data_IF_311461713603
#
_entry.id   IF_311461713603
#
_cell.length_a   1.000
_cell.length_b   1.000
_cell.length_c   1.000
_cell.angle_alpha   90.00
_cell.angle_beta   90.00
_cell.angle_gamma   90.00
#
_symmetry.space_group_name_H-M   'P 1'
#
loop_
_entity.id
_entity.type
_entity.pdbx_description
1 polymer ?
#
# COMPACT_ATOMS: atom_id res chain seq x y z
N UNK A 1 22.31 30.94 20.37
CA UNK A 1 22.92 30.61 18.85
C UNK A 1 24.11 29.00 19.04
N UNK A 2 23.34 27.89 18.78
CA UNK A 2 24.56 26.61 19.23
C UNK A 2 24.02 25.50 18.00
N UNK A 3 25.00 25.48 17.01
CA UNK A 3 25.27 24.76 15.52
C UNK A 3 24.84 23.57 15.60
N UNK A 4 24.03 22.93 14.99
CA UNK A 4 23.13 21.68 14.30
C UNK A 4 24.37 20.51 14.12
N UNK A 5 24.91 20.02 14.77
CA UNK A 5 26.04 19.08 13.72
C UNK A 5 25.47 17.76 13.32
N UNK A 6 25.58 17.42 12.62
CA UNK A 6 24.93 16.10 11.06
C UNK A 6 25.48 14.85 11.76
N UNK A 7 24.96 14.03 13.01
CA UNK A 7 25.10 12.76 13.45
C UNK A 7 24.21 11.79 13.61
N UNK A 8 23.39 12.26 13.08
CA UNK A 8 21.84 11.05 13.58
C UNK A 8 21.59 10.05 12.29
N UNK A 9 22.45 8.77 12.55
CA UNK A 9 22.21 7.49 12.00
C UNK A 9 20.86 7.25 11.37
N UNK A 10 20.93 6.80 10.09
CA UNK A 10 19.25 6.60 9.45
C UNK A 10 19.03 5.59 10.13
N UNK A 11 18.79 4.37 11.14
CA UNK A 11 19.13 3.53 11.71
C UNK A 11 17.74 4.34 12.48
N UNK A 12 17.89 5.21 13.35
CA UNK A 12 17.01 6.22 14.64
C UNK A 12 15.40 6.87 13.82
N UNK A 13 15.37 7.28 12.20
CA UNK A 13 14.72 7.81 12.40
C UNK A 13 14.00 6.53 11.35
N UNK A 14 14.12 5.53 10.76
CA UNK A 14 13.25 4.31 10.57
C UNK A 14 12.97 3.54 11.69
N UNK A 15 13.73 3.76 13.00
CA UNK A 15 13.27 3.06 14.18
C UNK A 15 11.94 4.13 14.85
N UNK A 16 11.40 5.52 14.80
CA UNK A 16 10.83 5.80 15.58
C UNK A 16 9.35 6.47 14.69
N UNK A 17 9.47 5.94 13.07
CA UNK A 17 8.14 5.74 12.25
C UNK A 17 7.80 4.63 12.97
N UNK A 18 7.88 3.92 13.59
CA UNK A 18 7.47 2.35 14.36
C UNK A 18 6.24 3.13 15.19
N UNK A 19 6.31 4.13 15.36
CA UNK A 19 4.27 3.91 15.73
C UNK A 19 3.24 3.77 15.05
N UNK A 20 3.90 2.59 14.17
CA UNK A 20 2.54 1.79 13.25
C UNK A 20 0.94 2.31 13.96
N UNK A 21 0.82 3.18 12.80
CA UNK A 21 -0.53 2.85 12.64
C UNK A 21 -1.16 1.94 12.55
N UNK A 22 -1.59 0.85 13.31
CA UNK A 22 -2.26 -0.76 12.61
C UNK A 22 -2.20 -0.97 11.35
N UNK A 23 -1.30 -1.49 10.91
CA UNK A 23 -1.18 -1.92 9.33
C UNK A 23 -2.35 -3.33 9.15
N UNK A 24 -3.54 -2.33 9.27
CA UNK A 24 -4.87 -3.28 9.24
C UNK A 24 -4.79 -4.20 8.11
N UNK A 25 -5.38 -5.83 8.30
CA UNK A 25 -5.22 -7.09 7.60
C UNK A 25 -5.96 -6.09 6.74
N UNK A 26 -6.18 -6.07 4.93
CA UNK A 26 -6.25 -5.90 3.71
C UNK A 26 -8.18 -6.35 3.77
N UNK A 27 -8.80 -5.84 3.50
CA UNK A 27 -10.53 -6.39 3.09
C UNK A 27 -10.98 -6.12 1.96
N UNK A 28 -12.09 -6.77 2.11
CA UNK A 28 -12.64 -6.58 0.69
C UNK A 28 -12.82 -5.00 0.44
N UNK A 29 -12.76 -4.51 -0.75
CA UNK A 29 -12.89 -3.29 -0.96
C UNK A 29 -11.85 -1.80 -0.06
N UNK A 30 -10.81 -2.51 0.25
CA UNK A 30 -9.97 -1.63 0.69
C UNK A 30 -9.47 -1.31 -0.72
N UNK A 31 -8.98 0.02 -0.60
CA UNK A 31 -7.60 0.57 -1.52
C UNK A 31 -6.67 0.65 -1.02
N UNK A 32 -5.49 -0.40 -1.31
CA UNK A 32 -4.16 -0.48 -1.05
C UNK A 32 -3.02 0.02 -1.93
N UNK A 33 -2.05 -0.01 -1.69
CA UNK A 33 -0.38 0.20 -2.70
C UNK A 33 0.36 -0.91 -2.14
N UNK A 34 0.67 -1.26 -3.83
CA UNK A 34 1.50 -1.99 -3.51
C UNK A 34 3.21 -1.78 -2.82
N UNK A 35 3.91 -2.69 -1.82
CA UNK A 35 4.90 -2.16 -1.92
C UNK A 35 5.91 -3.07 -2.12
N UNK A 36 5.69 -3.86 -2.91
CA UNK A 36 7.05 -4.59 -3.95
C UNK A 36 6.02 -5.37 -5.33
N UNK A 37 6.78 -5.04 -6.04
CA UNK A 37 6.54 -5.33 -7.56
C UNK A 37 6.97 -6.52 -7.88
N UNK A 38 6.04 -7.95 -7.24
CA UNK A 38 6.32 -9.08 -7.86
C UNK A 38 6.71 -9.73 -9.44
N UNK A 39 6.18 -10.56 -10.00
CA UNK A 39 6.94 -10.72 -11.15
C UNK A 39 5.71 -10.41 -12.18
N UNK A 40 4.73 -9.51 -11.91
CA UNK A 40 3.40 -8.78 -12.77
C UNK A 40 4.02 -7.60 -13.37
N UNK A 41 4.02 -7.29 -14.50
CA UNK A 41 5.21 -6.64 -15.24
C UNK A 41 4.26 -5.10 -15.80
N UNK A 42 2.77 -5.62 -15.37
CA UNK A 42 1.94 -4.47 -15.24
C UNK A 42 1.67 -3.32 -14.13
N UNK A 43 2.75 -3.63 -13.06
CA UNK A 43 2.68 -3.29 -11.95
C UNK A 43 3.69 -2.60 -11.08
N UNK A 44 3.85 -1.28 -10.64
CA UNK A 44 4.77 -1.16 -9.87
C UNK A 44 4.82 -0.69 -8.57
N UNK A 45 5.89 -0.72 -7.50
CA UNK A 45 5.66 -0.22 -6.03
C UNK A 45 5.06 1.26 -6.28
N UNK A 46 4.44 1.64 -5.21
CA UNK A 46 3.36 2.59 -5.21
C UNK A 46 2.13 2.63 -6.07
N UNK A 47 1.75 1.64 -7.04
CA UNK A 47 0.63 1.74 -7.62
C UNK A 47 -0.33 1.39 -6.78
N UNK A 48 -1.48 1.77 -6.97
CA UNK A 48 -2.71 1.93 -6.23
C UNK A 48 -3.92 1.14 -6.84
N UNK A 49 -4.42 0.29 -5.74
CA UNK A 49 -5.78 -0.68 -6.61
C UNK A 49 -6.76 -0.99 -5.17
N UNK A 50 -7.46 -1.57 -5.48
CA UNK A 50 -8.42 -1.78 -4.77
C UNK A 50 -8.68 -3.33 -4.73
N UNK A 51 -8.76 -4.37 -3.31
CA UNK A 51 -9.14 -5.63 -3.09
C UNK A 51 -10.32 -6.13 -3.54
N UNK A 52 -10.35 -7.00 -4.51
CA UNK A 52 -11.89 -7.14 -5.34
C UNK A 52 -12.34 -8.93 -4.91
N UNK A 53 -11.07 -9.33 -4.79
CA UNK A 53 -11.21 -10.64 -3.73
C UNK A 53 -10.40 -11.28 -2.78
N UNK A 54 -10.41 -11.47 -1.77
CA UNK A 54 -9.82 -12.59 -0.70
C UNK A 54 -9.43 -14.07 -0.77
N UNK A 55 -7.87 -14.20 -0.96
CA UNK A 55 -7.91 -15.53 -1.50
C UNK A 55 -6.78 -16.38 -0.46
N UNK A 56 -7.51 -17.60 -0.64
CA UNK A 56 -6.46 -18.85 0.42
C UNK A 56 -5.17 -18.13 0.70
N UNK A 57 -4.70 -18.57 2.04
CA UNK A 57 -3.03 -18.49 2.43
C UNK A 57 -2.54 -17.24 2.35
N UNK A 58 -3.41 -15.71 2.62
CA UNK A 58 -3.14 -14.76 2.71
C UNK A 58 -3.35 -13.89 1.49
N UNK A 59 -3.39 -14.55 0.04
CA UNK A 59 -3.46 -14.06 -1.34
C UNK A 59 -4.71 -13.08 -1.51
N UNK A 60 -4.79 -11.88 -2.55
CA UNK A 60 -5.88 -11.09 -2.82
C UNK A 60 -5.22 -10.84 -4.04
N UNK A 61 -6.87 -11.07 -4.49
CA UNK A 61 -7.09 -10.55 -6.13
C UNK A 61 -7.20 -8.95 -6.15
N UNK A 62 -6.28 -7.92 -6.67
CA UNK A 62 -6.31 -6.66 -6.60
C UNK A 62 -6.48 -5.83 -7.99
N UNK A 63 -7.02 -5.25 -8.19
CA UNK A 63 -7.86 -4.58 -9.29
C UNK A 63 -7.11 -3.08 -8.93
N UNK A 64 -6.41 -2.59 -10.81
CA UNK A 64 -5.46 -1.42 -10.98
C UNK A 64 -6.53 -0.60 -12.17
N UNK A 65 -7.29 0.35 -11.89
CA UNK A 65 -7.59 1.11 -12.87
C UNK A 65 -6.20 2.30 -13.64
N UNK A 66 -6.80 2.33 -14.73
CA UNK A 66 -6.12 3.48 -15.80
C UNK A 66 -6.49 4.65 -15.05
N UNK A 67 -6.31 6.05 -15.78
CA UNK A 67 -6.80 7.60 -15.69
C UNK A 67 -8.16 7.78 -16.22
N UNK A 68 -8.83 6.85 -16.72
CA UNK A 68 -10.23 6.79 -17.11
C UNK A 68 -11.26 6.08 -16.01
N UNK A 69 -10.27 5.47 -15.29
CA UNK A 69 -11.36 4.37 -14.43
C UNK A 69 -12.02 3.52 -14.98
N UNK A 70 -10.84 2.60 -16.00
CA UNK A 70 -11.39 1.64 -16.93
C UNK A 70 -9.88 0.33 -16.25
N UNK A 71 -10.69 -0.78 -16.14
CA UNK A 71 -9.82 -1.73 -15.19
C UNK A 71 -8.59 -1.86 -16.04
N UNK A 72 -7.32 -1.32 -15.69
CA UNK A 72 -6.33 -2.07 -16.65
C UNK A 72 -5.58 -3.18 -16.23
N UNK A 73 -5.61 -3.55 -15.23
CA UNK A 73 -5.49 -5.28 -14.56
C UNK A 73 -5.56 -5.65 -13.41
N UNK A 74 -5.76 -6.84 -12.91
CA UNK A 74 -5.95 -7.66 -11.58
C UNK A 74 -4.80 -8.25 -11.68
N UNK A 75 -4.37 -8.02 -10.61
CA UNK A 75 -3.29 -9.20 -10.02
C UNK A 75 -3.29 -9.97 -8.63
N UNK A 76 -2.24 -11.10 -8.26
CA UNK A 76 -2.70 -11.79 -6.95
C UNK A 76 -1.23 -11.35 -6.49
N UNK A 77 -1.36 -10.98 -5.30
CA UNK A 77 -0.37 -10.07 -4.15
C UNK A 77 -0.40 -10.44 -3.28
N UNK A 78 0.87 -10.93 -1.83
CA UNK A 78 0.11 -11.09 -0.80
C UNK A 78 -0.43 -10.48 0.18
N UNK A 79 -1.14 -10.24 0.98
CA UNK A 79 -0.68 -9.53 2.12
C UNK A 79 0.43 -8.64 2.45
N UNK A 80 1.16 -9.23 3.00
CA UNK A 80 2.73 -8.63 2.83
C UNK A 80 3.06 -7.85 1.74
N UNK A 81 2.95 -7.71 0.44
CA UNK A 81 3.11 -6.96 -0.58
C UNK A 81 2.25 -5.84 -0.98
N UNK A 82 1.33 -5.54 -0.01
CA UNK A 82 0.52 -4.25 0.08
C UNK A 82 0.64 -3.85 1.29
N UNK A 83 -0.23 -1.77 1.35
CA UNK A 83 -0.40 -1.20 2.53
C UNK A 83 -2.05 -0.76 2.77
N UNK A 84 -2.95 -1.32 3.20
CA UNK A 84 -3.89 -0.61 3.15
C UNK A 84 -3.68 0.87 3.53
N UNK A 85 -4.29 1.90 2.57
CA UNK A 85 -5.08 3.21 2.59
C UNK A 85 -5.71 3.77 3.14
N UNK A 86 -5.84 4.37 4.11
CA UNK A 86 -6.56 4.77 4.93
C UNK A 86 -7.42 6.03 4.75
N UNK A 87 -8.26 5.97 3.78
CA UNK A 87 -8.68 6.63 3.43
C UNK A 87 -10.58 7.24 3.52
N UNK A 88 -10.57 8.10 4.41
CA UNK A 88 -12.09 8.80 4.79
C UNK A 88 -12.85 8.96 3.29
N UNK A 89 -13.82 8.26 3.54
CA UNK A 89 -14.66 8.23 2.44
C UNK A 89 -15.67 9.50 2.72
N UNK A 90 -15.56 10.80 2.21
CA UNK A 90 -16.20 11.66 2.42
C UNK A 90 -17.40 11.17 1.31
N UNK A 91 -18.79 11.33 1.75
CA UNK A 91 -19.98 10.77 0.70
C UNK A 91 -20.14 12.03 0.10
N UNK A 92 -20.10 11.51 -1.78
CA UNK A 92 -20.69 13.16 -2.07
C UNK A 92 -22.07 12.16 -2.18
N UNK A 93 -22.99 13.70 -1.92
CA UNK A 93 -24.69 13.51 -1.96
C UNK A 93 -24.98 13.81 -3.50
#
# INVERSE_FOLDING_TARGET
MARISPGWSRALYCRLRRSMSQARQPQLLDIVAVLKSGDEPAIEVGDVGTVVELLPSDGLEVEFLDRDGRARCVATLSQEDVLVLNRERTRVA
#
